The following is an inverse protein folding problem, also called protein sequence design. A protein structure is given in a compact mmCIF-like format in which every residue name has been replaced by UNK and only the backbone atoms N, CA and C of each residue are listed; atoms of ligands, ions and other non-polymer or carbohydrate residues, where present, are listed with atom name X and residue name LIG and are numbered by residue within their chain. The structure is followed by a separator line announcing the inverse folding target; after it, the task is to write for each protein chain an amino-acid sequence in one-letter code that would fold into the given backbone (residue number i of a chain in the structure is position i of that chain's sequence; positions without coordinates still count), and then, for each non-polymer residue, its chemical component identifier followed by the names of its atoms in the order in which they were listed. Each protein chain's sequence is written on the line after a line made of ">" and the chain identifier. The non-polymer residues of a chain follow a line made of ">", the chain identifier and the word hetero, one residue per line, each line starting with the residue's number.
data_IF_880371225127
#
_entry.id   IF_880371225127
#
_cell.length_a   1.000
_cell.length_b   1.000
_cell.length_c   1.000
_cell.angle_alpha   90.00
_cell.angle_beta   90.00
_cell.angle_gamma   90.00
#
_symmetry.space_group_name_H-M   'P 1'
#
loop_
_entity.id
_entity.type
_entity.pdbx_description
1 polymer ?
#
# COMPACT_ATOMS: atom_id res chain seq x y z
N UNK A 1 -3.20 18.65 -82.82
CA UNK A 1 -3.68 18.14 -82.03
C UNK A 1 -3.25 17.77 -80.82
N UNK A 2 -3.26 18.20 -79.61
CA UNK A 2 -2.55 18.92 -78.69
C UNK A 2 -2.96 17.54 -77.11
N UNK A 3 -2.33 15.90 -76.79
CA UNK A 3 -2.78 15.17 -75.96
C UNK A 3 -2.95 16.26 -74.76
N UNK A 4 -3.78 16.29 -73.82
CA UNK A 4 -4.13 16.06 -72.18
C UNK A 4 -3.92 15.33 -71.77
N UNK A 5 -2.63 15.37 -71.08
CA UNK A 5 -2.22 14.21 -70.12
C UNK A 5 -3.22 14.35 -68.43
N UNK A 6 -3.98 13.85 -68.43
CA UNK A 6 -4.83 13.63 -66.94
C UNK A 6 -3.46 12.98 -66.03
N UNK A 7 -3.06 14.14 -65.15
CA UNK A 7 -2.74 13.23 -64.06
C UNK A 7 -3.83 13.42 -62.86
N UNK A 8 -3.87 11.67 -62.47
CA UNK A 8 -4.88 11.56 -61.25
C UNK A 8 -4.48 11.76 -59.50
N UNK A 9 -4.41 12.32 -58.62
CA UNK A 9 -4.16 12.27 -57.93
C UNK A 9 -4.76 11.48 -56.59
N UNK A 10 -3.82 10.94 -56.44
CA UNK A 10 -4.67 9.60 -54.91
C UNK A 10 -4.20 10.57 -54.00
N UNK A 11 -5.39 10.48 -53.55
CA UNK A 11 -4.91 11.32 -51.67
C UNK A 11 -4.80 10.00 -50.89
N UNK A 12 -4.30 10.05 -50.04
CA UNK A 12 -4.05 8.60 -49.52
C UNK A 12 -4.89 9.46 -47.85
N UNK A 13 -6.08 8.94 -47.83
CA UNK A 13 -6.40 9.84 -46.69
C UNK A 13 -5.84 8.28 -45.49
N UNK A 14 -4.80 8.88 -44.14
CA UNK A 14 -4.43 8.15 -43.26
C UNK A 14 -5.15 8.00 -42.20
N UNK A 15 -5.92 7.35 -41.95
CA UNK A 15 -7.24 7.23 -40.88
C UNK A 15 -5.77 7.02 -39.30
N UNK A 16 -6.11 7.53 -38.57
CA UNK A 16 -5.34 7.52 -37.37
C UNK A 16 -6.16 6.25 -36.48
N UNK A 17 -5.19 5.45 -36.60
CA UNK A 17 -4.96 4.14 -35.67
C UNK A 17 -5.10 4.43 -34.53
N UNK A 18 -6.23 4.65 -33.94
CA UNK A 18 -6.32 4.56 -31.91
C UNK A 18 -5.87 3.59 -31.53
N UNK A 19 -4.76 2.90 -31.03
CA UNK A 19 -4.72 2.22 -29.93
C UNK A 19 -5.26 2.67 -28.56
N UNK A 20 -6.53 1.89 -28.59
CA UNK A 20 -7.12 2.03 -27.59
C UNK A 20 -5.99 0.84 -26.59
N UNK A 21 -5.36 1.32 -25.68
CA UNK A 21 -4.60 0.50 -24.63
C UNK A 21 -6.00 0.02 -23.81
N UNK A 22 -5.96 -1.06 -24.03
CA UNK A 22 -6.90 -2.25 -22.92
C UNK A 22 -6.09 -2.20 -21.24
N UNK A 23 -6.18 -1.19 -20.70
CA UNK A 23 -5.72 -1.64 -19.38
C UNK A 23 -6.57 -3.39 -19.13
N UNK A 24 -5.26 -3.98 -18.78
CA UNK A 24 -6.22 -5.23 -18.47
C UNK A 24 -5.83 -4.79 -17.06
N UNK A 25 -7.20 -5.09 -16.52
CA UNK A 25 -7.23 -4.57 -15.23
C UNK A 25 -7.28 -6.16 -14.12
N UNK A 26 -6.72 -6.00 -12.89
CA UNK A 26 -6.00 -7.18 -12.55
C UNK A 26 -7.22 -8.16 -12.22
N UNK A 27 -7.20 -9.36 -12.53
CA UNK A 27 -8.23 -10.51 -12.21
C UNK A 27 -8.56 -10.74 -11.04
N UNK A 28 -9.99 -10.53 -10.56
CA UNK A 28 -9.95 -10.78 -9.01
C UNK A 28 -9.70 -11.99 -8.72
N UNK A 29 -9.18 -12.88 -8.18
CA UNK A 29 -8.33 -13.97 -7.31
C UNK A 29 -10.12 -15.11 -6.56
N UNK A 30 -11.10 -14.10 -6.15
CA UNK A 30 -12.06 -14.66 -5.50
C UNK A 30 -11.92 -14.45 -3.66
N UNK A 31 -12.85 -14.64 -3.32
CA UNK A 31 -12.45 -14.60 -1.28
C UNK A 31 -13.62 -16.60 -1.17
N UNK A 32 -12.90 -16.69 -0.13
CA UNK A 32 -13.72 -18.15 0.40
C UNK A 32 -14.14 -17.96 1.96
N UNK A 33 -15.37 -17.68 1.83
CA UNK A 33 -15.90 -18.09 3.22
C UNK A 33 -15.78 -18.49 3.60
N UNK A 34 -15.72 -18.73 5.20
CA UNK A 34 -15.43 -20.22 5.70
C UNK A 34 -17.46 -20.47 6.28
N UNK A 35 -17.70 -21.40 6.86
CA UNK A 35 -18.72 -21.79 7.18
C UNK A 35 -18.98 -21.19 8.81
N UNK A 36 -18.58 -21.72 9.27
CA UNK A 36 -18.18 -21.96 10.81
C UNK A 36 -17.37 -20.50 11.49
N UNK A 37 -18.20 -20.49 12.38
CA UNK A 37 -17.30 -18.94 13.29
C UNK A 37 -15.98 -19.40 13.53
N UNK A 38 -14.81 -18.77 13.17
CA UNK A 38 -13.54 -18.73 13.64
C UNK A 38 -13.22 -18.11 14.73
N UNK A 39 -12.32 -18.33 15.66
CA UNK A 39 -11.80 -17.55 17.00
C UNK A 39 -10.18 -16.39 16.82
N UNK A 40 -9.81 -17.23 15.85
CA UNK A 40 -8.50 -16.72 15.40
C UNK A 40 -8.28 -15.96 14.48
N UNK A 41 -9.58 -15.70 13.10
CA UNK A 41 -9.39 -14.85 11.95
C UNK A 41 -11.03 -14.12 11.71
N UNK A 42 -11.43 -13.92 10.98
CA UNK A 42 -12.64 -13.31 10.13
C UNK A 42 -13.48 -14.58 9.58
N UNK A 43 -12.50 -15.77 9.39
CA UNK A 43 -13.40 -17.18 8.81
C UNK A 43 -13.47 -16.33 7.16
N UNK A 44 -12.60 -15.66 6.41
CA UNK A 44 -12.70 -15.30 5.26
C UNK A 44 -11.07 -15.62 4.57
N UNK A 45 -10.94 -16.19 3.68
CA UNK A 45 -9.91 -16.35 2.95
C UNK A 45 -9.79 -15.54 1.60
N UNK A 46 -8.09 -15.06 1.26
CA UNK A 46 -7.77 -14.59 -0.07
C UNK A 46 -6.94 -15.19 0.04
N UNK A 47 -6.69 -16.12 -0.88
CA UNK A 47 -5.52 -16.80 -1.90
C UNK A 47 -4.80 -18.05 -0.85
N UNK A 48 -5.77 -18.50 -0.14
CA UNK A 48 -5.82 -19.56 0.95
C UNK A 48 -5.12 -19.41 2.03
N UNK A 49 -4.43 -17.75 2.47
CA UNK A 49 -4.34 -17.51 3.55
C UNK A 49 -5.81 -16.82 4.54
N UNK A 50 -6.35 -17.12 5.08
CA UNK A 50 -7.01 -16.75 6.29
C UNK A 50 -6.78 -15.19 6.78
N UNK A 51 -7.52 -14.47 6.27
CA UNK A 51 -7.27 -12.57 7.48
C UNK A 51 -8.06 -12.82 8.46
N UNK A 52 -6.82 -11.97 9.48
CA UNK A 52 -7.25 -11.83 10.80
C UNK A 52 -7.85 -10.76 10.93
N UNK A 53 -8.35 -10.65 12.61
CA UNK A 53 -9.05 -9.93 12.89
C UNK A 53 -8.47 -8.39 12.89
N UNK A 54 -8.97 -7.46 12.63
CA UNK A 54 -8.74 -5.53 12.52
C UNK A 54 -8.27 -5.25 14.21
N UNK A 55 -6.97 -4.87 14.59
CA UNK A 55 -6.85 -4.30 15.51
C UNK A 55 -7.63 -3.03 15.91
N UNK A 56 -8.49 -2.81 17.07
CA UNK A 56 -9.20 -1.39 17.07
C UNK A 56 -8.40 -0.62 17.83
N UNK A 57 -9.15 0.44 17.78
CA UNK A 57 -8.42 1.87 18.04
C UNK A 57 -8.09 1.79 19.54
N UNK A 58 -8.83 1.18 20.37
CA UNK A 58 -8.40 0.73 22.11
C UNK A 58 -7.05 -0.04 22.46
N UNK A 59 -6.57 -0.08 21.65
CA UNK A 59 -5.09 -0.89 21.58
C UNK A 59 -3.88 -0.17 21.02
N UNK A 60 -4.27 1.48 20.83
CA UNK A 60 -3.27 2.49 20.25
C UNK A 60 -2.39 2.08 20.78
N UNK A 61 -2.47 1.98 22.63
CA UNK A 61 -1.30 2.06 23.05
C UNK A 61 0.05 1.22 22.80
N UNK A 62 -0.83 0.04 22.34
CA UNK A 62 0.57 -0.83 22.16
C UNK A 62 1.05 -0.21 20.96
N UNK A 63 0.58 0.46 20.07
CA UNK A 63 1.45 1.25 19.04
C UNK A 63 2.58 1.90 18.94
N UNK A 64 2.33 2.58 20.70
CA UNK A 64 2.96 2.93 20.86
C UNK A 64 4.27 2.62 21.96
N UNK A 65 4.05 1.51 22.32
CA UNK A 65 5.07 0.79 22.95
C UNK A 65 6.42 0.93 23.27
N UNK A 66 7.33 1.35 24.19
CA UNK A 66 8.84 1.75 23.89
C UNK A 66 9.90 0.42 23.20
N UNK A 67 9.07 -0.68 23.37
CA UNK A 67 10.02 -1.99 22.40
C UNK A 67 9.89 -1.65 21.33
N UNK A 68 9.09 -1.17 20.50
CA UNK A 68 8.85 -0.80 19.55
C UNK A 68 10.04 -0.68 18.78
N UNK A 69 10.74 0.66 19.00
CA UNK A 69 12.05 1.42 18.94
C UNK A 69 13.01 0.13 18.63
N UNK A 70 13.11 -1.02 19.14
CA UNK A 70 14.21 -2.17 19.28
C UNK A 70 13.44 -3.07 18.83
N UNK A 71 12.45 -3.47 18.66
CA UNK A 71 11.61 -4.75 17.38
C UNK A 71 11.30 -4.80 16.27
N UNK A 72 10.78 -3.48 15.73
CA UNK A 72 10.77 -2.71 14.40
C UNK A 72 11.61 -1.77 13.42
N UNK A 73 12.76 -1.03 14.68
CA UNK A 73 13.67 -0.19 13.55
C UNK A 73 12.84 0.94 12.99
N UNK A 74 12.22 1.55 13.83
CA UNK A 74 11.01 2.57 12.94
C UNK A 74 11.87 3.87 12.15
N UNK A 75 13.04 3.80 12.58
CA UNK A 75 13.64 4.92 12.41
C UNK A 75 14.55 4.32 10.62
N UNK A 76 15.16 3.20 11.05
CA UNK A 76 16.05 2.62 9.93
C UNK A 76 15.38 2.04 8.69
N UNK A 77 13.41 1.86 9.36
CA UNK A 77 12.64 1.33 7.81
C UNK A 77 12.41 2.68 7.41
N UNK A 78 12.02 4.07 8.17
CA UNK A 78 12.23 5.23 6.80
C UNK A 78 13.29 5.61 6.44
N UNK A 79 14.34 5.43 6.97
CA UNK A 79 15.90 5.18 5.95
C UNK A 79 15.53 4.76 5.09
N UNK A 80 15.62 3.65 5.10
CA UNK A 80 15.04 2.61 3.92
C UNK A 80 14.19 2.50 2.72
N UNK A 81 13.47 3.55 3.00
CA UNK A 81 12.33 4.09 1.91
C UNK A 81 13.10 5.05 0.66
N UNK A 82 13.79 5.68 1.57
CA UNK A 82 15.10 6.63 0.33
C UNK A 82 14.01 7.52 -0.37
N UNK A 83 13.31 7.87 0.32
CA UNK A 83 12.24 9.48 0.54
C UNK A 83 12.81 10.82 -0.39
N UNK A 84 12.03 11.25 -1.30
CA UNK A 84 12.62 12.58 -2.01
C UNK A 84 11.91 13.53 -0.92
N UNK A 85 12.31 15.02 -0.65
CA UNK A 85 11.63 16.11 0.31
C UNK A 85 10.35 16.22 -0.34
N UNK A 86 10.02 16.53 -1.20
CA UNK A 86 8.80 16.82 -2.24
C UNK A 86 7.72 15.48 -1.99
N UNK A 87 8.00 14.24 -1.73
CA UNK A 87 6.83 12.94 -2.30
C UNK A 87 6.26 13.17 -1.18
N UNK A 88 5.22 12.71 -1.72
CA UNK A 88 3.56 12.23 -0.90
C UNK A 88 3.97 10.54 -0.75
N UNK A 89 3.65 10.34 0.42
CA UNK A 89 3.58 8.80 1.18
C UNK A 89 2.14 8.72 1.62
N UNK A 90 1.59 7.74 1.07
CA UNK A 90 0.30 7.26 1.85
C UNK A 90 0.62 6.33 3.36
N UNK A 91 0.65 6.44 4.16
CA UNK A 91 0.91 5.25 5.47
C UNK A 91 -0.25 4.43 5.63
N UNK A 92 -0.49 3.12 5.07
CA UNK A 92 -2.19 2.35 5.25
C UNK A 92 -2.21 1.60 6.13
N UNK A 93 -3.29 2.17 7.21
CA UNK A 93 -3.39 1.45 8.15
C UNK A 93 -2.62 1.99 9.57
N UNK A 94 -2.75 3.39 9.46
CA UNK A 94 -1.62 4.51 9.84
C UNK A 94 -1.43 4.42 11.39
N UNK A 95 -2.72 4.05 12.24
CA UNK A 95 -2.94 4.03 13.88
C UNK A 95 -2.94 5.12 14.32
N UNK A 96 -1.72 5.31 15.22
CA UNK A 96 -1.90 6.13 16.13
C UNK A 96 -0.96 7.37 15.52
N UNK A 97 -0.17 7.12 14.30
CA UNK A 97 0.36 7.87 13.39
C UNK A 97 2.56 7.42 13.72
N UNK A 98 2.45 6.10 13.69
CA UNK A 98 3.38 6.26 14.38
C UNK A 98 4.82 6.42 13.61
N UNK A 99 4.46 5.64 12.20
CA UNK A 99 5.12 5.96 11.34
C UNK A 99 5.05 6.85 10.71
N UNK A 100 3.87 7.64 10.36
CA UNK A 100 2.87 8.99 10.08
C UNK A 100 4.20 9.99 9.89
N UNK A 101 4.58 10.33 12.00
CA UNK A 101 5.52 11.22 12.18
C UNK A 101 6.55 11.65 11.32
N UNK A 102 7.10 9.88 11.67
CA UNK A 102 8.58 10.16 11.12
C UNK A 102 9.18 9.99 9.54
N UNK A 103 7.93 9.40 8.59
CA UNK A 103 7.79 10.13 7.55
C UNK A 103 7.42 11.62 7.34
N UNK A 104 6.87 12.35 7.75
CA UNK A 104 6.63 13.61 7.84
C UNK A 104 8.13 14.32 7.86
N UNK A 105 9.12 13.87 8.77
CA UNK A 105 10.01 14.59 9.10
C UNK A 105 11.16 14.64 7.77
N UNK A 106 10.49 13.60 6.84
CA UNK A 106 11.39 12.96 5.40
C UNK A 106 11.11 14.28 4.43
N UNK A 107 9.60 14.08 4.65
CA UNK A 107 9.15 14.87 3.35
C UNK A 107 9.11 16.21 3.88
N UNK A 108 9.48 17.26 4.10
CA UNK A 108 9.24 18.38 4.25
C UNK A 108 8.65 19.10 3.41
N UNK A 109 8.92 18.99 2.50
CA UNK A 109 7.99 19.72 1.19
C UNK A 109 7.09 19.38 0.69
N UNK A 110 6.76 17.92 1.02
CA UNK A 110 5.88 16.78 0.73
C UNK A 110 4.82 17.12 1.46
N UNK A 111 3.81 15.71 1.83
CA UNK A 111 3.40 15.84 2.76
C UNK A 111 2.86 13.39 3.09
N UNK A 112 2.31 13.57 4.34
CA UNK A 112 1.81 12.28 4.30
C UNK A 112 0.31 11.87 4.26
N UNK A 113 -0.39 11.12 3.60
CA UNK A 113 -1.46 10.65 4.11
C UNK A 113 -1.73 9.95 4.29
N UNK A 114 -2.42 10.02 5.93
CA UNK A 114 -2.46 8.75 7.05
C UNK A 114 -3.77 7.77 6.78
N UNK A 115 -3.99 7.21 6.43
CA UNK A 115 -4.76 6.60 5.82
C UNK A 115 -5.84 5.46 7.06
N UNK A 116 -6.75 5.65 7.52
CA UNK A 116 -7.20 4.44 8.48
C UNK A 116 -8.97 4.19 8.61
N UNK A 117 -8.91 3.16 8.69
CA UNK A 117 -10.34 2.52 8.46
C UNK A 117 -11.42 3.33 9.51
N UNK A 118 -10.76 3.93 10.73
CA UNK A 118 -10.94 4.08 11.89
C UNK A 118 -11.26 5.71 12.64
N UNK A 119 -11.94 6.62 12.43
CA UNK A 119 -11.68 7.71 13.14
C UNK A 119 -11.29 8.21 14.28
N UNK A 120 -11.55 7.33 14.92
CA UNK A 120 -10.65 7.16 16.29
C UNK A 120 -9.48 7.26 16.26
N UNK A 121 -8.37 6.69 15.84
CA UNK A 121 -7.12 6.61 14.44
C UNK A 121 -6.75 8.15 14.27
N UNK A 122 -7.36 8.35 13.40
CA UNK A 122 -7.40 9.47 12.79
C UNK A 122 -7.23 10.93 13.59
N UNK A 123 -8.34 10.79 14.70
CA UNK A 123 -8.39 11.98 15.55
C UNK A 123 -7.06 11.64 16.58
N UNK A 124 -6.57 10.78 17.28
CA UNK A 124 -5.38 10.66 17.23
C UNK A 124 -4.03 11.05 16.64
N UNK A 125 -3.76 11.15 15.59
CA UNK A 125 -2.98 11.77 14.69
C UNK A 125 -3.33 13.03 15.02
N UNK A 126 -4.65 13.58 14.63
CA UNK A 126 -4.51 15.46 14.53
C UNK A 126 -4.38 15.76 15.82
N UNK A 127 -4.45 15.18 16.84
CA UNK A 127 -4.17 15.59 18.05
C UNK A 127 -2.70 15.53 18.36
N UNK A 128 -1.98 14.70 18.23
CA UNK A 128 -0.35 15.01 18.12
C UNK A 128 0.10 15.66 17.29
N UNK A 129 -0.38 15.99 16.04
CA UNK A 129 0.34 16.56 15.09
C UNK A 129 0.06 18.12 15.67
N UNK A 130 -1.17 18.69 16.38
CA UNK A 130 -1.12 20.02 16.96
C UNK A 130 -0.23 20.01 18.25
N UNK A 131 -0.15 19.04 19.03
CA UNK A 131 1.14 18.71 20.25
C UNK A 131 2.39 19.35 19.59
N UNK A 132 2.47 18.70 18.39
CA UNK A 132 4.09 18.30 17.91
C UNK A 132 4.05 19.94 17.28
N UNK A 133 3.08 20.41 16.48
CA UNK A 133 3.46 21.61 15.48
C UNK A 133 3.94 21.14 14.15
N UNK A 134 3.50 19.64 13.88
CA UNK A 134 4.08 19.23 12.33
C UNK A 134 2.12 19.43 11.88
N UNK A 135 2.55 19.90 10.22
CA UNK A 135 1.37 20.21 9.39
C UNK A 135 1.50 19.85 8.21
N UNK A 136 2.23 18.77 7.81
CA UNK A 136 2.42 18.25 7.02
C UNK A 136 1.75 16.82 6.58
N UNK A 137 0.90 16.10 8.04
CA UNK A 137 0.39 14.87 7.85
C UNK A 137 -1.04 15.53 7.17
N UNK A 138 -1.56 14.44 6.16
CA UNK A 138 -3.77 15.01 6.54
C UNK A 138 -4.20 13.27 6.89
N UNK A 139 -5.26 13.11 7.15
CA UNK A 139 -5.91 12.28 7.78
C UNK A 139 -6.64 11.81 6.31
N UNK A 140 -6.94 10.78 6.45
CA UNK A 140 -7.97 10.28 5.28
C UNK A 140 -8.42 8.82 5.68
N UNK A 141 -9.64 9.27 5.87
CA UNK A 141 -10.68 8.15 6.23
C UNK A 141 -10.79 7.29 5.17
N UNK A 142 -10.41 5.86 4.85
CA UNK A 142 -10.40 5.05 4.21
C UNK A 142 -11.80 4.17 4.73
N UNK A 143 -12.20 3.27 3.59
CA UNK A 143 -12.82 2.47 3.61
C UNK A 143 -12.48 0.98 4.05
N UNK A 144 -13.09 -0.15 3.87
CA UNK A 144 -12.62 -1.74 4.10
C UNK A 144 -11.80 -2.35 2.84
N UNK A 145 -12.72 -1.60 1.53
CA UNK A 145 -12.25 -1.81 0.58
C UNK A 145 -11.65 -0.74 -1.10
N UNK A 146 -11.74 0.25 0.05
CA UNK A 146 -11.01 1.57 -0.63
C UNK A 146 -9.80 2.46 -0.07
N UNK A 147 -8.68 2.49 -0.21
CA UNK A 147 -7.86 3.68 0.48
C UNK A 147 -8.90 4.99 0.47
N UNK A 148 -9.31 5.33 -0.39
CA UNK A 148 -9.53 6.70 -0.64
C UNK A 148 -8.83 7.58 -0.86
N UNK A 149 -8.31 7.39 -1.71
CA UNK A 149 -7.13 8.37 -2.45
C UNK A 149 -6.94 8.44 -4.16
N UNK A 150 -6.71 9.56 -4.39
CA UNK A 150 -6.83 10.04 -6.19
C UNK A 150 -5.85 9.42 -6.48
N UNK A 151 -5.92 9.06 -7.99
CA UNK A 151 -5.34 8.15 -8.57
C UNK A 151 -4.11 9.56 -8.94
N UNK A 152 -2.90 8.73 -8.90
CA UNK A 152 -1.27 8.73 -9.62
C UNK A 152 -1.27 10.41 -8.89
N UNK A 153 -1.57 10.40 -7.21
CA UNK A 153 -1.28 11.20 -6.54
C UNK A 153 -0.36 11.02 -5.69
N UNK A 154 0.43 9.94 -5.14
CA UNK A 154 1.21 9.36 -4.21
C UNK A 154 2.64 8.58 -4.81
N UNK A 155 3.54 9.25 -4.26
CA UNK A 155 5.14 8.96 -4.75
C UNK A 155 5.27 7.36 -4.03
N UNK A 156 4.63 7.15 -2.78
CA UNK A 156 5.32 5.93 -1.97
C UNK A 156 3.94 5.42 -1.32
N UNK A 157 3.52 4.21 -0.57
CA UNK A 157 2.69 3.81 0.37
C UNK A 157 3.92 2.69 1.24
N UNK A 158 3.31 2.64 2.18
CA UNK A 158 3.59 2.34 3.17
C UNK A 158 2.82 1.05 4.08
N UNK A 159 2.63 0.06 4.59
CA UNK A 159 1.54 -0.43 5.34
C UNK A 159 3.04 -1.46 6.30
N UNK A 160 2.55 -1.36 7.54
CA UNK A 160 3.09 -1.79 8.52
C UNK A 160 2.32 -2.64 9.40
N UNK A 161 2.45 -3.88 9.57
CA UNK A 161 1.68 -4.73 10.36
C UNK A 161 0.34 -4.30 9.92
N UNK A 162 -0.01 -4.19 9.25
CA UNK A 162 -1.36 -4.18 8.75
C UNK A 162 -1.95 -4.72 7.20
N UNK A 163 -0.96 -5.03 6.51
CA UNK A 163 -1.70 -5.83 5.21
C UNK A 163 -2.50 -6.82 5.60
N UNK A 164 -2.29 -7.77 6.66
CA UNK A 164 -2.55 -9.48 7.00
C UNK A 164 -3.84 -9.02 7.76
N UNK A 165 -4.53 -7.62 8.37
CA UNK A 165 -5.70 -7.50 8.22
C UNK A 165 -7.11 -6.72 7.63
N UNK A 166 -6.29 -6.44 6.17
CA UNK A 166 -7.24 -6.02 4.97
C UNK A 166 -8.70 -6.81 5.14
N UNK A 167 -10.05 -7.04 4.96
CA UNK A 167 -11.08 -7.76 5.16
C UNK A 167 -11.21 -8.12 3.48
N UNK A 168 -10.62 -6.70 2.27
CA UNK A 168 -10.97 -6.74 1.21
C UNK A 168 -9.25 -6.24 0.72
N UNK A 169 -8.34 -7.53 0.70
CA UNK A 169 -6.82 -7.20 0.01
C UNK A 169 -7.01 -6.80 -1.66
N UNK A 170 -7.61 -7.19 -2.10
CA UNK A 170 -7.76 -7.05 -3.50
C UNK A 170 -8.05 -5.92 -3.68
N UNK A 171 -9.01 -5.34 -3.34
CA UNK A 171 -9.78 -4.15 -3.79
C UNK A 171 -8.50 -2.72 -2.85
N UNK A 172 -8.42 -3.28 -1.94
CA UNK A 172 -7.38 -1.83 -1.35
C UNK A 172 -6.13 -1.91 -2.01
N UNK A 173 -5.69 -2.89 -2.44
CA UNK A 173 -3.99 -3.23 -3.25
C UNK A 173 -4.13 -2.45 -4.51
N UNK A 174 -5.79 -2.44 -5.30
CA UNK A 174 -5.71 -1.86 -6.62
C UNK A 174 -5.94 -0.19 -6.31
N UNK A 175 -6.78 -0.19 -4.81
CA UNK A 175 -7.06 0.95 -4.83
C UNK A 175 -5.64 1.95 -4.53
N UNK A 176 -4.53 1.25 -3.67
CA UNK A 176 -3.13 1.48 -3.56
C UNK A 176 -2.10 1.93 -4.93
N UNK A 177 -2.18 0.82 -5.96
CA UNK A 177 -2.17 0.56 -7.36
C UNK A 177 -2.69 1.67 -8.55
N UNK A 178 -3.83 1.97 -8.52
CA UNK A 178 -4.29 3.48 -9.06
C UNK A 178 -3.90 4.54 -8.91
N UNK A 179 -3.77 4.68 -6.92
CA UNK A 179 -2.67 5.78 -6.30
C UNK A 179 -1.99 6.22 -6.62
N UNK A 180 -0.63 5.22 -6.79
CA UNK A 180 0.32 5.33 -7.44
C UNK A 180 1.00 5.58 -8.73
N UNK A 181 1.76 7.18 -8.45
CA UNK A 181 2.65 7.17 -9.54
C UNK A 181 3.21 6.30 -10.05
N UNK A 182 3.41 6.44 -11.55
CA UNK A 182 4.53 5.49 -12.69
C UNK A 182 5.99 5.65 -11.50
N UNK A 183 6.41 4.12 -11.62
CA UNK A 183 7.87 4.45 -10.74
C UNK A 183 7.65 4.17 -9.04
N UNK A 184 6.21 4.43 -8.90
CA UNK A 184 5.70 5.09 -7.12
C UNK A 184 5.89 3.59 -7.03
N UNK A 185 6.14 3.35 -5.55
CA UNK A 185 7.02 2.24 -4.67
C UNK A 185 5.74 1.83 -3.44
N UNK A 186 5.38 0.29 -3.17
CA UNK A 186 5.08 0.06 -2.02
C UNK A 186 6.09 -0.68 -1.25
N UNK A 187 6.01 -0.31 -0.19
CA UNK A 187 7.31 -0.97 1.22
C UNK A 187 6.02 -1.70 1.96
N UNK A 188 5.70 -2.81 1.86
CA UNK A 188 5.16 -3.53 2.99
C UNK A 188 6.00 -4.53 3.60
N UNK A 189 5.46 -3.99 5.11
CA UNK A 189 6.08 -4.58 6.48
C UNK A 189 5.17 -5.38 6.57
N UNK A 190 5.97 -7.09 6.99
CA UNK A 190 4.87 -7.79 7.87
C UNK A 190 6.26 -8.63 8.54
N UNK A 191 5.05 -9.10 9.86
CA UNK A 191 6.11 -10.35 10.85
C UNK A 191 6.51 -11.53 10.25
N UNK A 192 8.01 -12.00 10.30
CA UNK A 192 8.05 -13.15 9.58
C UNK A 192 7.57 -14.88 9.67
N UNK A 193 6.36 -14.80 8.61
CA UNK A 193 5.83 -16.33 8.80
C UNK A 193 6.51 -17.53 8.79
N UNK A 194 7.65 -17.15 7.94
CA UNK A 194 8.76 -18.25 8.21
C UNK A 194 9.63 -18.69 9.54
N UNK A 195 9.83 -17.69 10.42
CA UNK A 195 10.14 -17.64 11.82
C UNK A 195 9.29 -18.03 12.71
N UNK A 196 9.60 -19.27 13.57
CA UNK A 196 8.35 -19.82 14.40
C UNK A 196 9.11 -18.97 16.02
N UNK A 197 9.80 -17.95 16.08
CA UNK A 197 10.47 -17.71 17.26
C UNK A 197 10.13 -15.94 17.26
N UNK A 198 9.51 -15.80 16.33
CA UNK A 198 8.66 -13.98 15.94
C UNK A 198 7.49 -14.27 17.27
N UNK A 199 7.42 -13.53 18.32
CA UNK A 199 6.11 -13.84 19.32
C UNK A 199 4.86 -13.17 19.31
N UNK A 200 4.70 -13.66 17.70
CA UNK A 200 3.38 -12.77 17.02
C UNK A 200 2.65 -13.90 16.61
N UNK A 201 1.40 -13.71 16.98
CA UNK A 201 0.16 -14.85 16.53
C UNK A 201 0.31 -15.35 15.03
N UNK A 202 0.04 -16.83 14.60
CA UNK A 202 0.67 -16.74 13.38
C UNK A 202 -0.85 -16.27 12.39
N UNK A 203 -1.81 -15.68 12.65
CA UNK A 203 -2.16 -14.96 11.93
C UNK A 203 -2.16 -13.36 11.21
N UNK A 204 -1.17 -13.12 12.29
CA UNK A 204 -0.68 -11.54 12.06
C UNK A 204 0.85 -11.71 11.91
N UNK A 205 0.92 -12.55 10.95
CA UNK A 205 2.30 -13.16 10.27
C UNK A 205 2.29 -13.66 8.94
N UNK A 206 2.72 -12.97 7.87
CA UNK A 206 3.17 -13.22 6.71
C UNK A 206 4.33 -13.69 6.30
N UNK A 207 4.28 -14.69 5.44
CA UNK A 207 5.84 -15.22 4.48
C UNK A 207 5.76 -14.56 3.41
N UNK A 208 7.38 -14.69 3.21
CA UNK A 208 7.19 -13.37 1.89
C UNK A 208 6.75 -14.20 0.47
N UNK A 209 6.78 -15.39 0.49
CA UNK A 209 5.94 -16.32 -0.69
C UNK A 209 4.36 -15.55 -0.87
N UNK A 210 3.88 -16.13 0.29
CA UNK A 210 2.38 -15.49 0.13
C UNK A 210 2.14 -13.66 -0.25
N UNK A 211 3.27 -12.62 0.37
CA UNK A 211 2.91 -11.49 -0.29
C UNK A 211 3.36 -11.53 -1.52
N UNK A 212 4.32 -11.88 -2.21
CA UNK A 212 4.51 -11.90 -3.69
C UNK A 212 3.76 -12.29 -4.24
N UNK A 213 2.97 -13.43 -3.99
CA UNK A 213 1.55 -14.10 -4.70
C UNK A 213 0.72 -12.95 -4.65
N UNK A 214 0.43 -12.78 -3.86
CA UNK A 214 -0.75 -11.65 -3.37
C UNK A 214 -0.79 -10.08 -4.03
N UNK A 215 0.70 -9.64 -4.07
CA UNK A 215 1.11 -8.65 -5.24
C UNK A 215 1.19 -8.79 -6.40
N UNK A 216 1.48 -10.07 -6.65
CA UNK A 216 1.83 -10.28 -8.11
C UNK A 216 0.19 -10.33 -9.51
N UNK A 217 -0.53 -10.43 -8.61
CA UNK A 217 -1.87 -9.97 -9.80
C UNK A 217 -1.85 -8.32 -9.96
N UNK A 218 -1.21 -7.37 -9.39
CA UNK A 218 -1.47 -6.50 -9.73
C UNK A 218 0.03 -5.26 -10.78
N UNK A 219 0.66 -6.25 -11.63
CA UNK A 219 1.43 -5.67 -12.35
C UNK A 219 2.12 -4.78 -11.22
N UNK A 220 2.44 -4.90 -9.98
CA UNK A 220 3.31 -4.21 -9.33
C UNK A 220 4.94 -5.52 -9.82
N UNK A 221 6.03 -4.73 -9.67
CA UNK A 221 7.26 -5.21 -9.75
C UNK A 221 7.83 -5.25 -8.43
N UNK A 222 8.15 -7.09 -7.94
CA UNK A 222 8.60 -6.69 -6.47
C UNK A 222 10.25 -6.99 -6.90
N UNK A 223 10.84 -5.62 -6.29
CA UNK A 223 12.06 -5.26 -6.43
C UNK A 223 12.87 -5.58 -5.35
N UNK A 224 12.89 -5.50 -4.04
CA UNK A 224 13.95 -6.26 -3.43
C UNK A 224 12.81 -6.64 -2.05
N UNK A 225 13.89 -7.56 -0.95
CA UNK A 225 13.30 -7.38 0.61
C UNK A 225 14.53 -7.04 1.64
N UNK A 226 14.29 -5.79 1.91
CA UNK A 226 15.59 -5.99 3.07
C UNK A 226 15.32 -6.71 3.88
N UNK A 227 16.26 -7.18 4.76
CA UNK A 227 15.89 -8.34 5.77
C UNK A 227 17.09 -7.84 7.08
N UNK A 228 17.19 -6.40 7.07
CA UNK A 228 17.85 -5.81 8.45
C UNK A 228 16.68 -5.73 9.72
N UNK A 229 15.33 -6.02 9.94
CA UNK A 229 14.86 -6.16 10.67
C UNK A 229 14.41 -6.94 11.85
N UNK A 230 14.45 -7.27 13.05
CA UNK A 230 14.56 -7.86 13.99
C UNK A 230 13.86 -9.26 13.70
N UNK A 231 12.36 -8.74 13.30
CA UNK A 231 11.54 -10.11 13.10
C UNK A 231 10.12 -9.34 12.19
N UNK A 232 10.59 -8.71 11.25
CA UNK A 232 9.66 -8.27 9.89
C UNK A 232 10.46 -8.31 8.79
N UNK A 233 9.84 -8.17 7.72
CA UNK A 233 10.45 -8.53 6.36
C UNK A 233 9.79 -7.05 5.91
N UNK A 234 10.83 -6.37 5.05
CA UNK A 234 10.50 -4.66 4.35
C UNK A 234 10.66 -5.45 3.04
N UNK A 235 8.96 -5.32 2.21
CA UNK A 235 9.63 -5.98 0.95
C UNK A 235 9.08 -4.34 -0.21
N UNK A 236 9.77 -4.74 -1.43
CA UNK A 236 9.57 -3.27 -1.95
C UNK A 236 8.94 -3.98 -3.12
N UNK A 237 8.02 -2.81 -3.42
CA UNK A 237 7.11 -3.78 -4.60
C UNK A 237 7.03 -2.26 -5.43
N UNK A 238 7.68 -2.30 -7.06
CA UNK A 238 7.44 -0.79 -7.78
C UNK A 238 6.55 -0.76 -8.48
N UNK A 239 5.50 0.28 -9.11
CA UNK A 239 4.36 -0.06 -10.15
C UNK A 239 5.18 0.33 -11.54
N UNK A 240 4.97 -0.94 -12.15
CA UNK A 240 5.66 -0.39 -13.62
C UNK A 240 4.75 0.52 -14.47
N UNK A 241 5.41 1.11 -15.58
CA UNK A 241 4.66 2.14 -16.51
C UNK A 241 3.52 1.88 -16.99
#
# INVERSE_FOLDING_TARGET
>A
MKSLNRIAIILLLAIPFLASSVSLGAEHPGYIEAPERRTTGIGKFYMDREISFVMGHRAAGWLNRPERIQEEMPDAVVENMNLEPDHVVADIGAGSGYFSFRIAAKVPDGKVLAVDIQPEMLQLIEGQMGEQEVSNIEGVLGAVDNPNLPANSIDAAIMVDAYHEFSHPFEMIDGIYQALKPGGRIFLLEYRGEDPSVPIRPLHKMTEEQVVREMSVFGLDWTDTLDFLPWQHMMIFTKIE
#
